data_IF_885126394224
#
_entry.id   IF_885126394224
#
_cell.length_a   1.000
_cell.length_b   1.000
_cell.length_c   1.000
_cell.angle_alpha   90.00
_cell.angle_beta   90.00
_cell.angle_gamma   90.00
#
_symmetry.space_group_name_H-M   'P 1'
#
loop_
_entity.id
_entity.type
_entity.pdbx_description
1 polymer ?
#
# COMPACT_ATOMS: atom_id res chain seq x y z
N UNK A 1 -12.53 -21.46 0.19
CA UNK A 1 -11.64 -21.08 -0.63
C UNK A 1 -10.67 -20.87 -0.47
N UNK A 2 -9.50 -21.21 -1.08
CA UNK A 2 -8.23 -20.75 -0.54
C UNK A 2 -7.87 -18.86 -0.80
N UNK A 3 -7.48 -17.91 -0.11
CA UNK A 3 -6.59 -17.08 -0.40
C UNK A 3 -5.58 -17.09 -1.58
N UNK A 4 -5.84 -16.36 -2.79
CA UNK A 4 -4.80 -15.99 -3.92
C UNK A 4 -3.33 -15.61 -3.29
N UNK A 5 -2.63 -16.28 -2.96
CA UNK A 5 -1.09 -15.69 -2.80
C UNK A 5 -0.53 -15.00 -4.04
N UNK A 6 0.12 -14.05 -3.29
CA UNK A 6 1.07 -13.22 -4.46
C UNK A 6 2.57 -13.81 -4.34
N UNK A 7 3.29 -13.85 -5.05
CA UNK A 7 4.85 -14.09 -5.38
C UNK A 7 5.63 -13.55 -4.06
N UNK A 8 5.26 -12.52 -3.60
CA UNK A 8 6.19 -11.83 -2.62
C UNK A 8 5.16 -12.27 -1.38
N UNK A 9 6.69 -12.25 0.47
CA UNK A 9 6.86 -12.59 1.14
C UNK A 9 6.87 -11.33 1.64
N UNK A 10 6.59 -10.78 3.12
CA UNK A 10 6.85 -9.66 3.85
C UNK A 10 8.02 -10.00 4.34
N UNK A 11 8.87 -8.86 3.44
CA UNK A 11 10.50 -8.24 4.34
C UNK A 11 10.50 -7.62 5.98
N UNK A 12 9.27 -7.98 6.43
CA UNK A 12 8.95 -7.25 7.92
C UNK A 12 8.89 -8.41 9.16
N UNK A 13 7.70 -9.08 8.54
CA UNK A 13 7.50 -10.56 9.39
C UNK A 13 7.91 -11.98 8.30
N UNK A 14 8.48 -11.57 6.98
CA UNK A 14 8.47 -12.93 6.37
C UNK A 14 7.25 -13.95 6.19
N UNK A 15 5.84 -13.92 5.98
CA UNK A 15 4.98 -14.19 5.67
C UNK A 15 4.74 -13.88 4.38
N UNK A 16 3.85 -14.99 3.68
CA UNK A 16 3.30 -14.70 2.76
C UNK A 16 2.20 -13.50 2.53
N UNK A 17 2.11 -12.70 1.53
CA UNK A 17 1.27 -11.57 1.39
C UNK A 17 0.24 -12.30 0.20
N UNK A 18 -0.47 -11.64 0.56
CA UNK A 18 -2.14 -12.33 -0.04
C UNK A 18 -2.53 -11.06 -0.97
N UNK A 19 -3.49 -11.27 -2.13
CA UNK A 19 -4.13 -10.47 -2.83
C UNK A 19 -5.03 -9.51 -2.13
N UNK A 20 -5.77 -10.05 -1.40
CA UNK A 20 -6.66 -9.40 -0.29
C UNK A 20 -6.13 -8.77 0.73
N UNK A 21 -4.88 -8.66 0.80
CA UNK A 21 -4.53 -7.78 1.66
C UNK A 21 -3.51 -6.71 1.29
N UNK A 22 -3.30 -5.40 2.34
CA UNK A 22 -3.01 -4.54 1.96
C UNK A 22 -0.98 -4.67 1.87
N UNK A 23 -0.53 -3.73 0.85
CA UNK A 23 0.93 -4.25 1.35
C UNK A 23 1.45 -2.45 0.05
N UNK A 24 2.33 -2.39 0.75
CA UNK A 24 3.34 -1.47 0.34
C UNK A 24 4.85 -1.52 -0.47
N UNK A 25 5.47 -1.22 -1.04
CA UNK A 25 6.51 -1.14 -1.83
C UNK A 25 7.48 -0.11 -1.23
N UNK A 26 8.86 -0.90 -0.81
CA UNK A 26 9.74 -0.42 0.02
C UNK A 26 11.56 -0.39 -0.88
N UNK A 27 12.19 0.13 -0.43
CA UNK A 27 13.60 -0.42 -1.56
C UNK A 27 13.94 -2.06 -0.71
N UNK A 28 13.78 -2.27 0.56
CA UNK A 28 14.10 -3.70 1.56
C UNK A 28 13.11 -4.58 0.89
N UNK A 29 11.93 -4.24 0.06
CA UNK A 29 11.10 -5.16 -0.35
C UNK A 29 9.28 -5.21 -0.25
N UNK A 30 8.91 -6.17 -0.33
CA UNK A 30 7.43 -5.74 -0.24
C UNK A 30 6.65 -5.82 1.00
N UNK A 31 6.12 -5.08 1.69
CA UNK A 31 5.87 -5.22 3.12
C UNK A 31 3.98 -5.27 3.27
N UNK A 32 3.49 -5.88 4.28
CA UNK A 32 1.78 -5.66 4.63
C UNK A 32 1.73 -4.25 4.95
N UNK A 33 0.79 -3.42 4.88
CA UNK A 33 0.42 -2.51 5.36
C UNK A 33 0.20 -2.16 6.92
N UNK A 34 -0.27 -3.58 7.17
CA UNK A 34 0.03 -3.31 8.61
C UNK A 34 1.01 -3.18 9.03
N UNK A 35 2.02 -4.44 9.35
CA UNK A 35 3.86 -4.47 9.34
C UNK A 35 4.29 -3.25 9.69
N UNK A 36 4.09 -2.11 8.31
CA UNK A 36 4.31 -1.10 8.00
C UNK A 36 4.09 0.09 8.86
N UNK A 37 2.49 0.06 9.32
CA UNK A 37 2.36 1.08 10.08
C UNK A 37 2.36 0.87 11.55
N UNK A 38 2.44 -0.73 12.32
CA UNK A 38 2.80 -0.55 13.32
C UNK A 38 4.42 -0.73 13.77
N UNK A 39 5.07 -0.92 13.17
CA UNK A 39 6.50 -0.48 13.13
C UNK A 39 6.55 1.43 12.56
N UNK A 40 6.08 1.76 11.87
CA UNK A 40 6.30 3.15 11.71
C UNK A 40 5.99 3.74 12.89
N UNK A 41 4.77 3.51 13.44
CA UNK A 41 4.09 4.01 14.83
C UNK A 41 5.02 4.05 15.81
N UNK A 42 5.56 2.91 15.89
CA UNK A 42 6.88 2.51 17.17
C UNK A 42 8.06 3.66 17.04
N UNK A 43 8.39 3.13 16.12
CA UNK A 43 9.69 4.01 15.69
C UNK A 43 9.83 5.70 15.10
N UNK A 44 7.98 6.20 15.00
CA UNK A 44 8.04 7.26 15.04
C UNK A 44 8.77 8.36 15.44
N UNK A 45 9.39 9.47 14.75
CA UNK A 45 10.13 11.13 14.98
C UNK A 45 9.33 11.75 15.37
N UNK A 46 8.19 12.13 14.70
CA UNK A 46 6.91 12.90 14.79
C UNK A 46 6.05 12.18 15.93
N UNK A 47 5.06 13.47 16.02
CA UNK A 47 4.03 13.20 17.42
C UNK A 47 3.17 11.87 16.55
N UNK A 48 2.95 10.87 17.65
CA UNK A 48 1.67 10.04 16.68
C UNK A 48 0.42 10.68 16.41
N UNK A 49 -0.40 11.30 16.38
CA UNK A 49 -1.19 12.01 15.92
C UNK A 49 -0.95 12.39 14.27
N UNK A 50 0.20 13.12 14.10
CA UNK A 50 0.86 13.47 12.94
C UNK A 50 0.94 12.13 12.02
N UNK A 51 1.63 11.46 12.31
CA UNK A 51 2.32 9.87 11.69
C UNK A 51 0.78 9.20 11.24
N UNK A 52 -0.30 9.14 12.03
CA UNK A 52 -1.49 8.56 11.67
C UNK A 52 -2.07 9.25 10.59
N UNK A 53 -2.09 10.86 10.47
CA UNK A 53 -2.76 11.26 9.57
C UNK A 53 -1.59 10.82 8.05
N UNK A 54 -0.53 10.24 8.05
CA UNK A 54 0.61 9.94 6.63
C UNK A 54 -0.38 8.60 6.28
N UNK A 55 -0.68 7.83 7.89
CA UNK A 55 -0.81 6.32 7.37
C UNK A 55 -2.07 5.90 7.04
N UNK A 56 -3.23 6.80 7.68
CA UNK A 56 -4.37 6.90 7.26
C UNK A 56 -4.32 7.48 5.45
N UNK A 57 -3.52 8.27 4.83
CA UNK A 57 -3.71 8.55 3.64
C UNK A 57 -3.44 7.62 2.91
N UNK A 58 -1.83 6.69 3.57
CA UNK A 58 -1.26 5.63 2.67
C UNK A 58 -2.65 4.40 2.57
N UNK A 59 -3.37 4.00 3.44
CA UNK A 59 -4.56 3.25 4.00
C UNK A 59 -5.68 3.28 2.46
N UNK A 60 -6.03 4.53 2.92
CA UNK A 60 -7.14 5.10 1.74
C UNK A 60 -6.33 4.94 0.12
N UNK A 61 -5.32 5.55 0.03
CA UNK A 61 -4.75 4.81 -1.47
C UNK A 61 -4.57 3.46 -1.77
N UNK A 62 -4.06 2.62 -0.71
CA UNK A 62 -4.05 1.06 -1.08
C UNK A 62 -5.20 0.32 -1.22
N UNK A 63 -6.34 1.28 -0.32
CA UNK A 63 -7.78 0.61 -0.73
C UNK A 63 -8.40 0.73 -1.99
N UNK A 64 -8.27 2.07 -2.49
CA UNK A 64 -8.24 2.83 -3.83
C UNK A 64 -8.34 1.74 -4.97
N UNK A 65 -6.36 2.06 -4.98
CA UNK A 65 -6.10 0.65 -5.80
C UNK A 65 -6.38 -0.57 -5.44
N UNK A 66 -6.98 -1.11 -4.71
CA UNK A 66 -7.46 -2.38 -4.67
C UNK A 66 -9.01 -2.22 -5.32
N UNK A 67 -9.91 -0.90 -4.96
CA UNK A 67 -10.84 -1.05 -5.56
C UNK A 67 -10.97 -0.62 -7.09
N UNK A 68 -10.32 0.27 -7.48
CA UNK A 68 -10.31 0.38 -9.09
C UNK A 68 -9.63 -1.74 -10.08
N UNK A 69 -8.65 -2.11 -9.81
CA UNK A 69 -8.54 -3.31 -9.86
C UNK A 69 -9.67 -4.05 -9.58
N UNK A 70 -10.52 -4.39 -8.81
CA UNK A 70 -11.28 -5.29 -8.71
C UNK A 70 -12.86 -4.65 -9.67
N UNK A 71 -13.23 -3.31 -9.95
CA UNK A 71 -13.90 -2.82 -10.53
C UNK A 71 -13.75 -2.09 -12.01
N UNK A 72 -12.60 -2.75 -12.58
CA UNK A 72 -12.17 -2.81 -13.69
C UNK A 72 -12.43 -4.28 -14.19
N UNK A 73 -12.09 -5.05 -13.32
CA UNK A 73 -12.36 -6.72 -13.92
C UNK A 73 -13.66 -6.75 -14.35
N UNK A 74 -15.02 -5.80 -14.21
CA UNK A 74 -16.39 -6.01 -14.26
C UNK A 74 -17.05 -5.03 -15.84
N UNK A 75 -15.83 -4.40 -16.36
CA UNK A 75 -15.99 -3.71 -17.58
C UNK A 75 -15.38 -4.05 -18.45
N UNK A 76 -16.13 -3.72 -19.71
CA UNK A 76 -16.18 -4.34 -20.81
C UNK A 76 -15.78 -3.10 -21.78
N UNK A 77 -15.90 -1.84 -21.33
CA UNK A 77 -15.59 -1.06 -22.21
C UNK A 77 -14.21 -0.58 -22.15
N UNK A 78 -13.27 -0.69 -23.23
CA UNK A 78 -11.96 -0.38 -22.84
C UNK A 78 -11.61 1.03 -22.88
N UNK A 79 -12.44 2.15 -23.33
CA UNK A 79 -12.16 3.37 -23.06
C UNK A 79 -11.99 3.38 -21.61
N UNK A 80 -12.99 3.43 -20.77
CA UNK A 80 -13.43 3.78 -19.58
C UNK A 80 -12.16 2.72 -18.70
N UNK A 81 -11.68 1.56 -18.89
CA UNK A 81 -10.87 0.84 -18.39
C UNK A 81 -9.67 1.33 -18.71
N UNK A 82 -9.13 1.89 -19.90
CA UNK A 82 -7.80 2.37 -19.99
C UNK A 82 -7.83 3.89 -19.14
N UNK A 83 -8.86 4.79 -19.09
CA UNK A 83 -8.99 6.01 -17.99
C UNK A 83 -8.78 5.39 -16.75
N UNK A 84 -9.12 4.34 -16.16
CA UNK A 84 -9.69 4.04 -14.65
C UNK A 84 -8.16 2.96 -14.69
N UNK A 85 -7.34 2.86 -15.53
CA UNK A 85 -5.82 2.23 -15.11
C UNK A 85 -4.88 3.13 -15.31
N UNK A 86 -5.36 4.44 -15.76
CA UNK A 86 -4.41 5.62 -15.58
C UNK A 86 -4.36 6.14 -14.26
N UNK A 87 -5.78 6.41 -13.96
CA UNK A 87 -6.15 6.80 -13.06
C UNK A 87 -5.58 5.99 -11.12
N UNK A 88 -5.64 4.42 -11.55
CA UNK A 88 -5.48 3.58 -10.79
C UNK A 88 -3.54 3.86 -10.25
N UNK A 89 -2.98 3.69 -11.56
CA UNK A 89 -1.74 4.48 -11.58
C UNK A 89 -1.22 5.20 -10.69
N UNK A 90 -2.01 6.52 -10.77
CA UNK A 90 -1.85 7.70 -9.99
C UNK A 90 -2.01 7.63 -8.79
N UNK A 91 -2.95 6.51 -8.47
CA UNK A 91 -2.93 5.98 -6.84
C UNK A 91 -1.91 5.06 -6.13
N UNK A 92 -0.93 4.23 -7.34
CA UNK A 92 0.07 3.88 -6.51
C UNK A 92 1.24 5.08 -6.99
N UNK A 93 1.26 5.76 -7.35
CA UNK A 93 2.64 6.53 -7.69
C UNK A 93 2.39 7.18 -6.20
N UNK A 94 0.66 7.88 -5.55
CA UNK A 94 0.43 8.43 -4.45
C UNK A 94 1.05 7.33 -3.50
N UNK A 95 0.52 6.61 -3.09
CA UNK A 95 1.11 5.34 -2.12
C UNK A 95 2.47 5.47 -2.26
N UNK A 96 3.12 5.28 -2.90
CA UNK A 96 5.31 5.48 -3.06
C UNK A 96 5.16 6.73 -2.41
N UNK A 97 4.48 7.96 -2.33
CA UNK A 97 4.90 8.93 -2.02
C UNK A 97 4.36 8.95 -0.28
N UNK A 98 3.73 8.67 -0.04
CA UNK A 98 3.26 8.59 1.59
C UNK A 98 4.08 7.56 2.15
N UNK A 99 3.89 6.15 1.53
CA UNK A 99 5.36 4.86 1.90
C UNK A 99 6.43 5.76 2.32
N UNK A 100 7.01 6.42 1.20
CA UNK A 100 8.66 7.37 1.83
C UNK A 100 8.38 8.59 2.73
N UNK A 101 7.20 8.82 2.91
CA UNK A 101 7.44 10.31 4.15
C UNK A 101 7.22 9.36 5.13
N UNK A 102 6.16 8.24 5.48
CA UNK A 102 5.73 7.95 6.77
C UNK A 102 7.20 6.81 6.94
N UNK A 103 7.91 6.23 6.33
CA UNK A 103 9.47 5.92 6.23
C UNK A 103 10.50 7.00 6.75
N UNK A 104 10.64 8.24 5.58
CA UNK A 104 11.64 9.07 6.46
C UNK A 104 11.10 9.53 7.81
N UNK A 105 9.54 9.93 8.12
CA UNK A 105 9.38 10.26 9.44
C UNK A 105 9.46 9.21 10.97
N UNK A 106 9.73 7.95 10.20
CA UNK A 106 10.35 7.02 11.46
C UNK A 106 11.90 6.27 11.33
N UNK A 107 11.94 5.36 11.74
CA UNK A 107 13.23 5.14 11.89
C UNK A 107 13.21 3.29 11.17
N UNK A 108 12.39 3.78 9.91
CA UNK A 108 12.27 2.74 8.84
C UNK A 108 13.30 3.18 7.83
N UNK A 109 14.49 2.00 7.81
CA UNK A 109 15.37 2.55 6.35
C UNK A 109 14.44 2.04 5.10
N UNK A 110 14.23 3.03 4.16
CA UNK A 110 13.83 3.55 2.88
C UNK A 110 14.83 2.79 1.66
#
# INVERSE_FOLDING_TARGET
>A
MSRPATKWACAFCGNTIYWDELFTFMKSGVVHYTCFRDRAIKTSKVPPEEMKVVLDMLEKELLRITEYKKTMSSIANEEIKKSLDQIEKDAEKQSGVLTRLASNLSQIEE
#
